data_IF_680495475489
#
_entry.id   IF_680495475489
#
_cell.length_a   1.000
_cell.length_b   1.000
_cell.length_c   1.000
_cell.angle_alpha   90.00
_cell.angle_beta   90.00
_cell.angle_gamma   90.00
#
_symmetry.space_group_name_H-M   'P 1'
#
loop_
_entity.id
_entity.type
_entity.pdbx_description
1 polymer ?
#
# COMPACT_ATOMS: atom_id res chain seq x y z
N UNK A 1 -13.07 1.19 -11.02
CA UNK A 1 -11.53 0.42 -9.91
C UNK A 1 -11.54 -0.07 -8.75
N UNK A 2 -10.99 -1.68 -9.25
CA UNK A 2 -11.13 -2.04 -7.67
C UNK A 2 -9.74 -1.70 -6.70
N UNK A 3 -9.58 -1.17 -5.94
CA UNK A 3 -8.86 -0.77 -5.19
C UNK A 3 -7.51 -2.15 -4.74
N UNK A 4 -8.65 -3.06 -4.50
CA UNK A 4 -7.62 -4.19 -4.37
C UNK A 4 -6.57 -4.77 -5.26
N UNK A 5 -7.16 -4.58 -6.59
CA UNK A 5 -5.86 -4.92 -7.65
C UNK A 5 -5.31 -3.98 -7.92
N UNK A 6 -5.23 -2.60 -8.02
CA UNK A 6 -4.45 -1.64 -7.99
C UNK A 6 -3.21 -1.07 -6.96
N UNK A 7 -4.14 -1.85 -5.63
CA UNK A 7 -2.78 -2.04 -4.48
C UNK A 7 -1.77 -2.95 -4.85
N UNK A 8 -2.44 -4.28 -5.34
CA UNK A 8 -1.51 -5.54 -5.54
C UNK A 8 -0.80 -5.16 -6.98
N UNK A 9 -1.13 -4.15 -8.01
CA UNK A 9 0.12 -4.10 -8.76
C UNK A 9 1.10 -2.99 -8.29
N UNK A 10 0.57 -2.69 -7.57
CA UNK A 10 1.85 -1.42 -7.21
C UNK A 10 2.60 -1.97 -6.19
N UNK A 11 2.54 -3.17 -5.43
CA UNK A 11 3.78 -4.04 -4.93
C UNK A 11 4.23 -4.83 -5.60
N UNK A 12 3.15 -5.07 -6.57
CA UNK A 12 4.09 -6.16 -7.63
C UNK A 12 5.27 -5.14 -8.81
N UNK A 13 4.92 -4.12 -8.93
CA UNK A 13 5.50 -3.36 -9.57
C UNK A 13 6.76 -2.85 -8.90
N UNK A 14 6.61 -2.64 -7.41
CA UNK A 14 7.64 -2.36 -6.62
C UNK A 14 8.74 -3.02 -6.19
N UNK A 15 10.43 -2.87 -6.71
CA UNK A 15 11.49 -3.92 -6.87
C UNK A 15 11.82 -4.09 -5.45
N UNK A 16 11.32 -3.43 -4.26
CA UNK A 16 11.41 -3.90 -2.84
C UNK A 16 10.44 -3.92 -1.78
N UNK A 17 10.06 -3.76 -0.65
CA UNK A 17 8.91 -3.87 0.19
C UNK A 17 8.48 -2.21 0.13
N UNK A 18 7.47 -1.82 -0.09
CA UNK A 18 7.02 -0.84 0.52
C UNK A 18 6.26 -0.50 1.82
N UNK A 19 6.36 0.93 2.06
CA UNK A 19 5.26 1.42 3.09
C UNK A 19 3.91 1.86 3.55
N UNK A 20 3.23 1.75 3.88
CA UNK A 20 1.71 1.80 3.61
C UNK A 20 1.70 3.19 3.18
N UNK A 21 2.21 4.22 3.67
CA UNK A 21 2.34 6.01 2.92
C UNK A 21 3.10 5.51 0.97
N UNK A 22 3.95 4.97 1.41
CA UNK A 22 4.47 4.60 0.02
C UNK A 22 3.60 4.70 -0.71
N UNK A 23 2.95 3.21 -0.37
CA UNK A 23 1.82 2.40 -1.11
C UNK A 23 0.81 3.21 -1.65
N UNK A 24 0.40 4.21 -0.25
CA UNK A 24 -0.82 5.26 -0.44
C UNK A 24 -0.79 6.58 -1.74
N UNK A 25 0.88 6.92 -1.70
CA UNK A 25 1.54 8.18 -2.46
C UNK A 25 1.05 7.77 -4.04
N UNK A 26 1.81 6.37 -4.01
CA UNK A 26 1.85 5.74 -5.35
C UNK A 26 0.38 5.36 -6.24
N UNK A 27 -0.30 5.18 -5.18
CA UNK A 27 -1.80 4.97 -5.11
C UNK A 27 -2.85 5.45 -5.91
N UNK A 28 -2.38 7.42 -5.13
CA UNK A 28 -3.10 8.65 -5.34
C UNK A 28 -2.71 8.85 -6.72
N UNK A 29 -1.73 8.45 -7.01
CA UNK A 29 -0.50 8.97 -8.09
C UNK A 29 -1.55 8.39 -9.58
N UNK A 30 -1.58 7.12 -9.35
CA UNK A 30 -2.13 6.22 -10.50
C UNK A 30 -3.97 6.62 -10.74
N UNK A 31 -4.21 6.48 -9.33
CA UNK A 31 -5.97 7.30 -9.61
C UNK A 31 -6.17 8.34 -9.77
N UNK A 32 -4.88 9.35 -10.05
CA UNK A 32 -5.29 10.46 -10.35
C UNK A 32 -5.87 11.52 -9.28
N UNK A 33 -5.73 11.33 -8.02
CA UNK A 33 -5.67 11.98 -6.68
C UNK A 33 -4.93 13.08 -6.16
N UNK A 34 -3.51 13.02 -6.80
CA UNK A 34 -2.83 13.66 -6.49
C UNK A 34 -1.35 13.11 -5.46
N UNK A 35 -0.40 13.77 -4.83
CA UNK A 35 0.00 13.62 -3.70
C UNK A 35 0.48 14.28 -2.44
N UNK A 36 -0.76 14.78 -2.65
CA UNK A 36 -0.42 16.06 -1.02
C UNK A 36 -0.84 15.57 -0.24
N UNK A 37 0.36 15.76 1.45
CA UNK A 37 0.03 15.37 2.24
C UNK A 37 -1.36 14.39 3.04
N UNK A 38 -2.40 15.97 3.05
CA UNK A 38 -3.52 15.42 3.37
C UNK A 38 -4.36 14.24 2.87
N UNK A 39 -4.29 13.78 1.27
CA UNK A 39 -4.67 13.03 0.03
C UNK A 39 -4.15 11.65 0.81
N UNK A 40 -2.92 11.72 1.20
CA UNK A 40 -1.72 10.67 1.31
C UNK A 40 -2.27 10.10 2.85
N UNK A 41 -2.02 10.67 3.51
CA UNK A 41 -3.08 10.66 4.60
C UNK A 41 -3.84 9.76 5.21
N UNK A 42 -5.34 10.53 3.87
CA UNK A 42 -6.60 10.00 3.96
C UNK A 42 -6.50 8.51 3.24
N UNK A 43 -5.87 8.43 2.05
CA UNK A 43 -5.12 7.20 1.47
C UNK A 43 -4.39 6.20 2.34
N UNK A 44 -3.62 6.62 2.92
CA UNK A 44 -3.33 5.48 4.36
C UNK A 44 -3.83 4.70 4.61
N UNK A 45 -4.85 5.59 5.36
CA UNK A 45 -5.55 5.14 6.36
C UNK A 45 -6.69 3.64 5.88
N UNK A 46 -6.92 4.38 4.56
CA UNK A 46 -8.14 3.46 3.91
C UNK A 46 -7.32 2.46 3.29
N UNK A 47 -5.91 2.09 3.10
CA UNK A 47 -4.95 1.05 2.37
C UNK A 47 -4.59 0.12 3.82
N UNK A 48 -4.46 0.49 4.47
CA UNK A 48 -4.40 -0.22 6.04
C UNK A 48 -5.18 -1.15 6.08
N UNK A 49 -6.49 -0.94 5.92
CA UNK A 49 -7.79 -1.85 6.09
C UNK A 49 -7.62 -3.01 4.71
N UNK A 50 -7.14 -2.49 3.88
CA UNK A 50 -6.94 -3.40 2.24
C UNK A 50 -6.15 -4.10 2.55
N UNK A 51 -4.93 -3.32 2.67
CA UNK A 51 -3.86 -4.22 2.87
C UNK A 51 -3.70 -5.66 4.25
N UNK A 52 -4.72 -5.18 5.47
CA UNK A 52 -5.21 -6.11 6.23
C UNK A 52 -5.52 -7.05 5.93
N UNK A 53 -6.91 -6.87 4.96
CA UNK A 53 -7.48 -8.26 4.21
C UNK A 53 -6.99 -8.73 2.93
N UNK A 54 -6.01 -8.12 2.32
CA UNK A 54 -5.01 -9.03 1.62
C UNK A 54 -4.38 -9.89 2.38
N UNK A 55 -3.91 -9.54 3.24
CA UNK A 55 -3.02 -10.11 4.02
C UNK A 55 -3.72 -11.64 4.35
N UNK A 56 -5.07 -11.30 5.08
CA UNK A 56 -5.97 -12.50 5.16
C UNK A 56 -5.99 -13.17 3.93
N UNK A 57 -6.13 -12.92 3.18
CA UNK A 57 -6.39 -14.03 1.64
C UNK A 57 -5.34 -13.80 1.06
N UNK A 58 -3.88 -14.28 2.09
CA UNK A 58 -2.38 -14.94 1.72
C UNK A 58 -2.33 -14.08 0.47
N UNK A 59 -2.43 -12.81 -0.41
CA UNK A 59 -2.04 -12.09 -1.47
C UNK A 59 -0.87 -10.67 -1.31
N UNK A 60 -0.85 -10.65 0.54
CA UNK A 60 0.38 -9.71 0.66
C UNK A 60 0.98 -10.30 2.08
N UNK A 61 2.15 -10.03 2.66
CA UNK A 61 2.91 -9.91 3.63
C UNK A 61 3.36 -8.61 4.43
N UNK A 62 3.34 -8.73 5.66
CA UNK A 62 4.13 -7.93 6.24
C UNK A 62 5.91 -8.10 6.69
N UNK A 63 6.69 -7.71 5.83
CA UNK A 63 7.68 -8.05 6.01
C UNK A 63 8.93 -7.17 6.94
N UNK A 64 8.39 -6.21 7.79
CA UNK A 64 8.86 -5.40 8.97
C UNK A 64 8.42 -4.52 9.27
N UNK A 65 9.06 -3.63 10.07
CA UNK A 65 8.64 -1.99 10.17
C UNK A 65 9.79 -1.17 9.58
N UNK A 66 9.48 0.01 8.97
CA UNK A 66 9.96 1.11 8.76
C UNK A 66 10.83 1.64 10.26
N UNK A 67 11.66 2.25 10.02
CA UNK A 67 12.22 3.10 11.24
C UNK A 67 10.99 4.16 11.84
N UNK A 68 10.01 4.26 11.24
CA UNK A 68 8.89 5.43 11.62
C UNK A 68 7.55 4.07 12.29
N UNK A 69 7.78 3.10 12.41
CA UNK A 69 7.16 1.96 12.93
C UNK A 69 6.12 2.29 11.82
N UNK A 70 6.03 2.03 10.53
CA UNK A 70 5.28 1.80 9.55
C UNK A 70 5.30 0.46 8.95
N UNK A 71 4.11 -0.43 8.60
CA UNK A 71 4.71 -1.63 8.07
C UNK A 71 5.07 -1.66 6.90
N UNK A 72 6.31 -2.99 6.19
CA UNK A 72 6.58 -2.87 5.08
C UNK A 72 5.87 -4.03 4.37
N UNK A 73 5.23 -3.56 3.02
CA UNK A 73 4.37 -4.80 2.57
C UNK A 73 5.24 -5.44 1.52
N UNK A 74 5.37 -6.77 1.03
CA UNK A 74 5.06 -7.30 -0.30
C UNK A 74 4.15 -8.16 -0.67
N UNK A 75 4.12 -8.64 -1.87
CA UNK A 75 3.32 -10.03 -2.45
C UNK A 75 3.61 -10.88 -1.40
N UNK A 76 2.94 -11.81 -1.37
CA UNK A 76 3.03 -12.70 -0.68
C UNK A 76 3.42 -14.02 -1.69
N UNK A 77 4.10 -15.10 -2.01
CA UNK A 77 4.83 -15.71 -2.88
C UNK A 77 4.04 -16.83 -3.14
#
# INVERSE_FOLDING_TARGET
MNQRQVVLRILHDAASPVSTSECAAQFSRAVGLGNEAGIVDQVSRKLSAVLTQLTKAGRVRHVGKTANRQFLWEIAA
#
